data_IF_962018349905
#
_entry.id   IF_962018349905
#
_cell.length_a   1.000
_cell.length_b   1.000
_cell.length_c   1.000
_cell.angle_alpha   90.00
_cell.angle_beta   90.00
_cell.angle_gamma   90.00
#
_symmetry.space_group_name_H-M   'P 1'
#
loop_
_entity.id
_entity.type
_entity.pdbx_description
1 polymer ?
#
# COMPACT_ATOMS: atom_id res chain seq x y z
N UNK A 1 0.51 26.72 13.85
CA UNK A 1 -0.91 26.72 13.81
C UNK A 1 -1.66 24.84 13.54
N UNK A 2 -2.26 24.44 14.41
CA UNK A 2 -2.65 23.22 13.86
C UNK A 2 -3.86 23.26 13.27
N UNK A 3 -4.79 22.14 12.56
CA UNK A 3 -5.73 21.92 11.85
C UNK A 3 -6.78 22.01 13.12
N UNK A 4 -7.89 22.93 13.28
CA UNK A 4 -9.47 22.81 13.50
C UNK A 4 -9.75 21.63 13.87
N UNK A 5 -10.75 20.80 14.81
CA UNK A 5 -11.08 19.72 15.03
C UNK A 5 -12.16 19.27 14.40
N UNK A 6 -12.61 20.04 13.41
CA UNK A 6 -13.66 19.61 12.49
C UNK A 6 -13.13 19.54 11.19
N UNK A 7 -11.76 20.01 10.92
CA UNK A 7 -10.57 19.62 9.96
C UNK A 7 -9.80 18.22 9.87
N UNK A 8 -9.55 18.14 11.16
CA UNK A 8 -9.26 16.74 11.47
C UNK A 8 -9.51 15.69 11.57
N UNK A 9 -11.34 15.99 11.83
CA UNK A 9 -12.22 14.79 11.14
C UNK A 9 -12.86 14.31 10.06
N UNK A 10 -13.00 15.79 9.05
CA UNK A 10 -12.96 15.39 7.78
C UNK A 10 -11.88 15.22 7.23
N UNK A 11 -10.59 15.10 7.45
CA UNK A 11 -9.13 14.34 7.38
C UNK A 11 -9.41 13.38 7.74
N UNK A 12 -9.98 12.53 8.40
CA UNK A 12 -9.94 11.39 9.15
C UNK A 12 -10.82 10.62 8.16
N UNK A 13 -12.05 11.24 8.13
CA UNK A 13 -13.36 10.28 7.23
C UNK A 13 -12.57 10.33 5.87
N UNK A 14 -12.42 11.84 4.71
CA UNK A 14 -11.18 11.18 3.66
C UNK A 14 -10.16 10.57 3.42
N UNK A 15 -9.21 10.03 4.32
CA UNK A 15 -8.31 9.08 4.72
C UNK A 15 -8.75 7.61 4.79
N UNK A 16 -10.18 7.43 5.27
CA UNK A 16 -10.64 6.23 5.58
C UNK A 16 -11.33 5.36 4.47
N UNK A 17 -12.29 6.73 3.50
CA UNK A 17 -12.39 6.88 2.39
C UNK A 17 -11.78 6.57 1.06
N UNK A 18 -10.62 6.91 1.11
CA UNK A 18 -9.74 6.85 -0.16
C UNK A 18 -8.46 5.25 0.39
N UNK A 19 -8.46 5.45 1.97
CA UNK A 19 -7.40 4.07 2.01
C UNK A 19 -7.95 2.87 1.06
N UNK A 20 -6.73 2.20 0.33
CA UNK A 20 -7.52 0.74 0.24
C UNK A 20 -7.51 -0.35 1.07
N UNK A 21 -8.53 -0.94 1.06
CA UNK A 21 -9.41 -1.80 1.62
C UNK A 21 -8.19 -2.92 2.26
N UNK A 22 -8.18 -3.26 3.79
CA UNK A 22 -7.40 -4.20 4.45
C UNK A 22 -7.53 -5.55 3.65
N UNK A 23 -8.68 -5.82 3.89
CA UNK A 23 -9.63 -7.60 3.80
C UNK A 23 -9.20 -7.56 2.23
N UNK A 24 -9.33 -6.51 1.52
CA UNK A 24 -8.97 -7.14 -0.19
C UNK A 24 -7.86 -7.50 -0.24
N UNK A 25 -6.80 -6.86 0.19
CA UNK A 25 -5.52 -6.76 0.30
C UNK A 25 -5.07 -8.66 0.90
N UNK A 26 -5.80 -8.59 2.27
CA UNK A 26 -5.50 -9.80 2.47
C UNK A 26 -5.96 -10.77 1.93
N UNK A 27 -6.96 -10.72 0.97
CA UNK A 27 -7.96 -11.81 0.51
C UNK A 27 -7.02 -11.94 -0.89
N UNK A 28 -6.90 -10.97 -1.21
CA UNK A 28 -5.63 -11.32 -2.69
C UNK A 28 -4.05 -11.94 -2.43
N UNK A 29 -3.82 -11.29 -1.39
CA UNK A 29 -2.13 -12.48 -0.64
C UNK A 29 -2.61 -13.63 -0.54
N UNK A 30 -4.01 -14.25 -0.24
CA UNK A 30 -4.41 -15.83 -0.11
C UNK A 30 -4.56 -16.09 -0.74
N UNK A 31 -5.46 -15.52 -2.13
CA UNK A 31 -5.81 -16.59 -3.33
C UNK A 31 -4.34 -16.05 -4.43
N UNK A 32 -4.36 -14.87 -4.36
CA UNK A 32 -2.97 -14.61 -5.70
C UNK A 32 -1.65 -14.03 -5.20
N UNK A 33 -1.70 -14.04 -4.13
CA UNK A 33 -0.26 -14.47 -2.99
C UNK A 33 1.01 -14.15 -3.69
N UNK A 34 1.28 -15.99 -4.44
CA UNK A 34 2.36 -15.77 -4.89
C UNK A 34 2.66 -15.39 -6.11
N UNK A 35 1.73 -14.89 -7.10
CA UNK A 35 1.28 -14.02 -8.49
C UNK A 35 1.71 -12.78 -8.22
N UNK A 36 1.87 -12.08 -7.07
CA UNK A 36 2.07 -10.99 -6.70
C UNK A 36 1.00 -9.82 -6.60
N UNK A 37 -0.94 -10.14 -7.12
CA UNK A 37 -2.06 -9.39 -7.55
C UNK A 37 -1.72 -8.54 -6.60
N UNK A 38 -1.51 -8.99 -4.49
CA UNK A 38 -1.82 -7.82 -3.40
C UNK A 38 -0.64 -6.74 -3.42
N UNK A 39 0.61 -6.34 -4.16
CA UNK A 39 1.78 -5.65 -4.18
C UNK A 39 0.87 -5.06 -5.52
N UNK A 40 -0.01 -5.46 -6.46
CA UNK A 40 -0.63 -4.56 -7.46
C UNK A 40 -1.39 -3.63 -7.38
N UNK A 41 -2.13 -4.35 -6.14
CA UNK A 41 -3.62 -3.61 -5.40
C UNK A 41 -3.11 -2.10 -4.77
N UNK A 42 -2.20 -2.57 -4.01
CA UNK A 42 -1.36 -1.66 -3.14
C UNK A 42 -0.58 -0.64 -3.74
N UNK A 43 -0.86 -0.35 -5.38
CA UNK A 43 0.17 0.54 -6.03
C UNK A 43 1.63 0.58 -6.37
N UNK A 44 2.18 -1.02 -5.42
CA UNK A 44 4.10 -1.82 -5.38
C UNK A 44 3.64 -2.25 -6.74
N UNK A 45 3.87 -1.70 -8.43
CA UNK A 45 4.03 -2.57 -9.26
C UNK A 45 5.37 -3.09 -9.58
N UNK A 46 6.30 -2.33 -8.59
CA UNK A 46 7.88 -3.02 -8.64
C UNK A 46 8.54 -3.79 -8.59
N UNK A 47 7.88 -4.08 -7.19
CA UNK A 47 7.86 -5.83 -6.41
C UNK A 47 6.89 -6.71 -6.62
N UNK A 48 5.34 -6.38 -6.97
CA UNK A 48 4.45 -7.33 -7.55
C UNK A 48 5.11 -7.85 -9.07
N UNK A 49 5.84 -7.17 -10.06
CA UNK A 49 6.58 -7.87 -11.20
C UNK A 49 7.71 -8.50 -11.12
N UNK A 50 8.74 -8.50 -9.78
CA UNK A 50 9.52 -9.11 -9.46
C UNK A 50 9.22 -10.54 -8.92
N UNK A 51 7.96 -10.60 -8.25
CA UNK A 51 7.36 -11.35 -7.23
C UNK A 51 6.30 -12.51 -8.63
N UNK A 52 6.12 -11.70 -9.94
CA UNK A 52 5.74 -12.69 -10.67
C UNK A 52 6.77 -13.56 -11.59
N UNK A 53 7.95 -12.71 -11.91
CA UNK A 53 9.06 -13.20 -12.65
C UNK A 53 9.55 -14.14 -11.92
N UNK A 54 9.96 -14.04 -10.34
CA UNK A 54 10.17 -15.26 -9.94
C UNK A 54 9.65 -16.90 -9.65
N UNK A 55 7.88 -16.18 -9.50
CA UNK A 55 7.01 -17.43 -9.82
C UNK A 55 7.20 -18.20 -11.62
N UNK A 56 7.35 -17.12 -12.24
CA UNK A 56 7.15 -18.05 -13.48
C UNK A 56 8.76 -18.27 -14.04
N UNK A 57 9.76 -17.87 -13.36
CA UNK A 57 11.23 -18.38 -13.25
C UNK A 57 11.52 -19.70 -13.08
N UNK A 58 10.64 -19.84 -11.51
CA UNK A 58 10.85 -20.67 -10.56
C UNK A 58 10.44 -21.66 -10.61
N UNK A 59 9.06 -21.86 -11.62
CA UNK A 59 8.50 -22.81 -12.40
C UNK A 59 9.34 -23.08 -13.61
N UNK A 60 9.25 -22.42 -14.70
CA UNK A 60 10.37 -22.58 -16.18
C UNK A 60 11.63 -23.27 -15.23
N UNK A 61 12.39 -23.06 -13.82
CA UNK A 61 13.71 -23.42 -13.81
C UNK A 61 13.74 -25.22 -12.70
N UNK A 62 12.37 -25.57 -12.57
CA UNK A 62 12.27 -26.78 -11.88
C UNK A 62 12.74 -27.80 -12.64
N UNK A 63 13.17 -27.82 -13.95
CA UNK A 63 13.65 -29.27 -14.72
C UNK A 63 15.04 -29.10 -14.51
N UNK A 64 15.49 -28.16 -13.82
CA UNK A 64 17.46 -27.85 -13.58
C UNK A 64 17.08 -28.06 -11.64
N UNK A 65 16.38 -28.40 -11.46
CA UNK A 65 16.28 -28.20 -9.51
C UNK A 65 16.74 -27.00 -9.13
N UNK A 66 16.83 -25.76 -10.22
CA UNK A 66 16.98 -24.66 -9.72
C UNK A 66 16.05 -23.97 -9.12
N UNK A 67 14.77 -24.14 -10.24
CA UNK A 67 13.27 -23.73 -9.92
C UNK A 67 12.63 -24.16 -8.16
N UNK A 68 13.42 -25.08 -7.73
CA UNK A 68 12.26 -25.36 -6.53
C UNK A 68 13.40 -24.99 -5.25
N UNK A 69 14.49 -24.20 -5.51
CA UNK A 69 15.37 -23.24 -4.84
C UNK A 69 14.55 -21.55 -4.18
N UNK A 70 14.66 -21.42 -5.97
CA UNK A 70 13.38 -20.48 -6.13
C UNK A 70 12.23 -20.60 -5.72
N UNK A 71 11.12 -21.57 -5.62
CA UNK A 71 9.60 -21.28 -4.80
C UNK A 71 9.82 -21.88 -3.76
N UNK A 72 11.07 -21.91 -3.22
CA UNK A 72 10.74 -21.97 -1.54
C UNK A 72 11.01 -20.68 -1.44
N UNK A 73 12.25 -20.27 -1.63
CA UNK A 73 12.37 -18.81 -1.46
C UNK A 73 10.98 -17.44 -1.66
N UNK A 74 10.19 -18.04 -2.81
CA UNK A 74 8.85 -17.36 -2.88
C UNK A 74 8.16 -17.78 -1.64
N UNK A 75 8.06 -18.53 -1.05
CA UNK A 75 7.11 -19.26 0.14
C UNK A 75 7.49 -18.58 1.07
N UNK A 76 8.61 -18.57 1.58
CA UNK A 76 9.26 -17.73 2.96
C UNK A 76 8.98 -16.12 2.31
N UNK A 77 9.00 -15.42 1.12
CA UNK A 77 8.68 -14.32 1.13
C UNK A 77 6.86 -13.89 0.97
N UNK A 78 6.12 -15.30 0.75
CA UNK A 78 4.72 -15.05 0.85
C UNK A 78 4.50 -14.81 2.27
N UNK A 79 5.38 -15.31 2.95
CA UNK A 79 5.13 -15.19 4.82
C UNK A 79 5.22 -13.98 5.29
N UNK A 80 6.04 -13.63 4.84
CA UNK A 80 6.74 -12.37 5.34
C UNK A 80 5.91 -11.55 4.62
N UNK A 81 5.25 -11.41 3.50
CA UNK A 81 4.38 -10.46 2.76
C UNK A 81 3.03 -10.30 4.00
N UNK A 82 2.91 -11.10 4.82
CA UNK A 82 1.55 -11.13 5.51
C UNK A 82 2.19 -10.25 6.20
N UNK A 83 2.97 -9.48 7.06
CA UNK A 83 3.77 -8.75 7.69
C UNK A 83 3.94 -7.96 7.19
N UNK A 84 4.50 -7.32 6.08
CA UNK A 84 4.29 -6.47 5.24
C UNK A 84 3.04 -5.55 4.62
N UNK A 85 2.49 -6.22 3.90
CA UNK A 85 0.71 -5.79 3.79
C UNK A 85 -0.26 -5.12 5.41
N UNK A 86 0.17 -5.07 6.14
CA UNK A 86 0.10 -4.05 7.29
C UNK A 86 0.69 -2.91 7.47
N UNK A 87 2.47 -2.93 7.33
CA UNK A 87 2.99 -1.75 6.79
C UNK A 87 2.88 -1.28 5.76
N UNK A 88 2.67 -1.72 4.53
CA UNK A 88 2.59 -1.19 3.13
C UNK A 88 0.97 -0.36 3.64
N UNK A 89 -0.23 -0.54 4.01
CA UNK A 89 -1.48 0.14 4.25
C UNK A 89 -0.77 1.04 5.35
N UNK A 90 -0.18 1.06 6.11
CA UNK A 90 0.12 2.17 7.36
C UNK A 90 0.29 3.34 6.62
N UNK A 91 1.64 2.85 5.68
CA UNK A 91 2.43 3.81 4.78
C UNK A 91 1.37 4.46 4.08
N UNK A 92 0.63 3.89 3.30
CA UNK A 92 -0.32 4.66 2.04
C UNK A 92 -1.25 5.34 2.88
N UNK A 93 -1.73 4.78 4.09
CA UNK A 93 -2.86 5.73 5.33
C UNK A 93 -2.31 7.19 5.44
N UNK A 94 -0.74 7.11 5.77
CA UNK A 94 -0.28 8.10 6.40
C UNK A 94 0.15 8.89 5.00
N UNK A 95 0.44 8.67 3.73
CA UNK A 95 0.78 9.55 2.87
C UNK A 95 -0.73 10.48 2.55
N UNK A 96 -1.79 9.52 2.40
CA UNK A 96 -2.82 10.26 2.03
C UNK A 96 -3.70 11.33 3.40
N UNK A 97 -3.60 10.97 4.62
CA UNK A 97 -3.66 12.26 5.48
C UNK A 97 -2.53 13.13 5.46
N UNK A 98 -1.33 12.86 5.11
CA UNK A 98 -0.47 14.24 5.10
C UNK A 98 -0.82 14.75 3.63
N UNK A 99 -1.26 14.32 2.13
CA UNK A 99 -1.72 15.50 1.65
C UNK A 99 -2.79 15.69 1.93
N UNK A 100 -4.07 15.49 2.32
CA UNK A 100 -5.11 16.17 2.73
C UNK A 100 -4.92 16.95 4.29
N UNK A 101 -3.76 16.76 4.63
CA UNK A 101 -3.44 18.16 6.12
C UNK A 101 -2.90 18.73 5.42
N UNK A 102 -2.06 18.65 4.35
CA UNK A 102 -1.33 20.15 4.00
C UNK A 102 -2.29 20.93 3.09
N UNK A 103 -3.51 19.75 2.04
CA UNK A 103 -4.34 20.31 2.01
C UNK A 103 -5.20 21.67 2.89
N UNK A 104 -5.68 20.78 3.63
CA UNK A 104 -6.46 21.57 4.28
C UNK A 104 -5.84 22.78 5.05
N UNK A 105 -4.40 22.89 5.34
CA UNK A 105 -3.65 23.90 6.09
C UNK A 105 -3.43 25.32 4.66
N UNK A 106 -3.49 24.61 3.76
CA UNK A 106 -2.80 25.58 2.73
C UNK A 106 -4.83 26.40 1.95
N UNK A 107 -5.33 25.66 2.45
CA UNK A 107 -7.01 26.32 2.20
C UNK A 107 -7.30 27.26 3.36
N UNK A 108 -7.03 26.85 4.57
CA UNK A 108 -6.92 27.52 6.06
C UNK A 108 -6.08 28.70 5.88
N UNK A 109 -4.67 28.71 5.56
CA UNK A 109 -3.97 29.80 5.29
C UNK A 109 -4.14 30.79 4.53
N UNK A 110 -4.90 30.70 2.59
CA UNK A 110 -5.70 31.26 1.98
C UNK A 110 -6.81 32.31 2.23
N UNK A 111 -7.63 31.57 3.05
CA UNK A 111 -8.86 31.76 4.08
C UNK A 111 -8.36 33.35 5.08
N UNK A 112 -7.78 33.10 5.67
CA UNK A 112 -7.53 33.87 6.82
C UNK A 112 -6.30 35.19 5.84
N UNK A 113 -5.89 34.67 4.60
CA UNK A 113 -4.62 36.13 4.07
C UNK A 113 -5.86 36.54 3.28
N UNK A 114 -7.18 36.39 2.58
CA UNK A 114 -8.47 37.05 2.01
C UNK A 114 -9.34 37.43 3.09
N UNK A 115 -9.10 37.52 4.39
CA UNK A 115 -10.40 38.57 5.62
C UNK A 115 -9.15 39.37 6.57
N UNK A 116 -7.59 39.20 5.57
CA UNK A 116 -6.77 40.10 6.80
C UNK A 116 -7.59 41.69 6.29
N UNK A 117 -7.42 43.23 7.48
CA UNK A 117 -8.09 44.20 6.96
C UNK A 117 -7.31 44.99 6.08
#
# INVERSE_FOLDING_TARGET
>A
MGLSTQEQILVEQRVTNEAKSVGAAYLLWFFLGTLGAHRFYLGRTGSGVVQLLLFVLGWLTTFIVIGIALLAALGIWWIVDAFLISAMIAEQKQEIRQRLTDEALWANQQASRQNAP
#
